data_IF_266324981814
#
_entry.id   IF_266324981814
#
_cell.length_a   1.000
_cell.length_b   1.000
_cell.length_c   1.000
_cell.angle_alpha   90.00
_cell.angle_beta   90.00
_cell.angle_gamma   90.00
#
_symmetry.space_group_name_H-M   'P 1'
#
loop_
_entity.id
_entity.type
_entity.pdbx_description
1 polymer ?
#
# COMPACT_ATOMS: atom_id res chain seq x y z
N UNK A 1 -10.11 -0.14 -7.46
CA UNK A 1 -8.74 0.06 -7.54
C UNK A 1 -8.84 0.97 -8.50
N UNK A 2 -7.65 2.19 -7.33
CA UNK A 2 -7.73 4.24 -8.08
C UNK A 2 -6.62 4.03 -8.07
N UNK A 3 -6.25 4.91 -9.77
CA UNK A 3 -4.75 5.31 -10.00
C UNK A 3 -4.74 6.61 -10.26
N UNK A 4 -3.80 7.72 -9.71
CA UNK A 4 -4.01 8.63 -9.89
C UNK A 4 -2.14 9.23 -9.74
N UNK A 5 -2.00 9.85 -11.43
CA UNK A 5 -0.57 9.78 -11.65
C UNK A 5 0.32 8.69 -10.75
N UNK A 6 1.53 8.54 -10.02
CA UNK A 6 2.27 8.03 -9.42
C UNK A 6 1.91 6.84 -8.32
N UNK A 7 0.49 7.13 -8.44
CA UNK A 7 0.14 6.28 -7.03
C UNK A 7 -1.47 5.50 -7.39
N UNK A 8 -1.99 4.14 -6.69
CA UNK A 8 -2.64 3.77 -6.87
C UNK A 8 -3.16 3.25 -5.22
N UNK A 9 -4.31 3.28 -5.26
CA UNK A 9 -5.15 3.07 -3.80
C UNK A 9 -5.83 1.36 -4.27
N UNK A 10 -5.35 0.36 -3.03
CA UNK A 10 -5.73 -0.63 -3.19
C UNK A 10 -6.90 -1.14 -2.30
N UNK A 11 -8.37 -0.26 -2.34
CA UNK A 11 -9.32 -0.26 -1.29
C UNK A 11 -9.88 -1.64 -0.71
N UNK A 12 -9.43 -2.91 -1.26
CA UNK A 12 -9.48 -3.75 -0.40
C UNK A 12 -8.67 -5.28 -0.76
N UNK A 13 -7.93 -5.88 -0.40
CA UNK A 13 -7.61 -6.86 -0.49
C UNK A 13 -8.32 -8.37 0.69
N UNK A 14 -8.74 -9.48 -0.37
CA UNK A 14 -9.22 -10.73 0.12
C UNK A 14 -8.42 -11.49 -0.02
N UNK A 15 -8.58 -12.57 0.95
CA UNK A 15 -8.43 -14.07 0.46
C UNK A 15 -9.31 -15.12 0.60
N UNK A 16 -9.79 -15.90 0.17
CA UNK A 16 -11.01 -16.58 0.33
C UNK A 16 -10.17 -17.64 1.40
N UNK A 17 -11.05 -18.02 2.66
CA UNK A 17 -11.50 -18.61 3.36
C UNK A 17 -10.26 -19.66 3.87
N UNK A 18 -10.78 -20.72 2.28
CA UNK A 18 -9.92 -22.01 2.31
C UNK A 18 -8.40 -21.86 1.59
N UNK A 19 -8.11 -20.75 1.38
CA UNK A 19 -6.56 -20.26 0.78
C UNK A 19 -5.65 -19.59 1.52
N UNK A 20 -6.43 -19.11 3.28
CA UNK A 20 -5.78 -18.63 4.19
C UNK A 20 -4.31 -18.86 4.22
N UNK A 21 -3.07 -18.09 4.48
CA UNK A 21 -2.32 -19.07 5.18
C UNK A 21 -1.27 -19.53 4.28
N UNK A 22 -1.15 -19.99 3.31
CA UNK A 22 -0.28 -20.00 2.07
C UNK A 22 0.18 -19.11 1.31
N UNK A 23 0.46 -18.25 1.91
CA UNK A 23 1.12 -17.13 1.14
C UNK A 23 0.41 -16.61 -0.07
N UNK A 24 -0.58 -16.78 -0.58
CA UNK A 24 -1.77 -16.53 -1.36
C UNK A 24 -1.61 -14.48 -1.65
N UNK A 25 -2.01 -14.42 -0.46
CA UNK A 25 -2.02 -12.51 -0.48
C UNK A 25 -0.44 -12.10 -1.40
N UNK A 26 0.45 -12.72 -0.21
CA UNK A 26 1.68 -12.05 -0.62
C UNK A 26 1.88 -12.42 -2.23
N UNK A 27 1.92 -13.81 -2.79
CA UNK A 27 1.96 -13.38 -4.36
C UNK A 27 0.94 -12.51 -4.75
N UNK A 28 -0.39 -12.61 -4.63
CA UNK A 28 -0.95 -11.48 -5.29
C UNK A 28 -0.18 -10.05 -5.27
N UNK A 29 0.20 -9.65 -4.44
CA UNK A 29 0.58 -8.15 -3.77
C UNK A 29 2.08 -7.86 -4.75
N UNK A 30 2.88 -9.41 -4.39
CA UNK A 30 4.04 -9.21 -5.07
C UNK A 30 3.74 -8.56 -6.68
N UNK A 31 3.19 -9.38 -7.49
CA UNK A 31 2.66 -9.25 -8.83
C UNK A 31 2.20 -7.84 -9.11
N UNK A 32 0.52 -7.60 -8.69
CA UNK A 32 0.37 -5.99 -8.12
C UNK A 32 1.08 -5.27 -8.42
N UNK A 33 2.07 -5.11 -7.14
CA UNK A 33 3.61 -4.09 -7.12
C UNK A 33 4.32 -4.38 -8.54
N UNK A 34 4.51 -5.28 -9.14
CA UNK A 34 5.45 -5.17 -10.63
C UNK A 34 4.41 -5.03 -11.59
N UNK A 35 3.12 -5.35 -11.73
CA UNK A 35 3.12 -4.49 -12.71
C UNK A 35 2.26 -3.11 -12.97
N UNK A 36 2.13 -2.98 -11.46
CA UNK A 36 1.56 -1.12 -11.34
C UNK A 36 3.20 -0.45 -11.69
N UNK A 37 4.30 -0.73 -10.95
CA UNK A 37 5.39 -0.30 -11.66
C UNK A 37 5.57 0.06 -13.08
N UNK A 38 5.38 -1.19 -13.69
CA UNK A 38 5.55 -0.91 -15.02
C UNK A 38 4.68 -0.09 -15.83
N UNK A 39 3.55 0.28 -15.78
CA UNK A 39 2.32 1.60 -15.77
C UNK A 39 2.87 3.03 -15.25
N UNK A 40 3.83 2.55 -14.53
CA UNK A 40 3.94 4.10 -13.72
C UNK A 40 3.92 4.47 -12.61
N UNK A 41 3.02 3.48 -12.22
CA UNK A 41 2.74 3.33 -10.52
C UNK A 41 4.14 3.49 -9.59
N UNK A 42 4.31 4.53 -8.36
CA UNK A 42 5.52 4.68 -7.86
C UNK A 42 5.21 4.43 -6.49
N UNK A 43 3.78 4.60 -6.03
CA UNK A 43 3.28 3.79 -4.67
C UNK A 43 1.61 3.24 -4.77
N UNK A 44 1.99 2.12 -3.79
CA UNK A 44 0.52 1.64 -3.07
C UNK A 44 0.06 2.54 -2.00
N UNK A 45 -1.18 2.41 -2.27
CA UNK A 45 -1.43 2.89 -0.33
C UNK A 45 -3.00 2.21 -0.33
N UNK A 46 -3.25 1.97 0.55
CA UNK A 46 -4.51 1.08 1.40
C UNK A 46 -5.13 1.72 2.23
N UNK A 47 -6.22 1.62 2.61
CA UNK A 47 -7.15 1.67 4.17
C UNK A 47 -7.06 0.25 4.77
N UNK A 48 -5.90 0.56 6.07
CA UNK A 48 -5.74 -0.68 6.86
C UNK A 48 -6.80 -0.69 8.18
N UNK A 49 -7.96 -1.25 8.11
CA UNK A 49 -8.30 -1.46 9.47
C UNK A 49 -7.77 -2.11 10.29
N UNK A 50 -8.06 -1.85 11.76
CA UNK A 50 -6.73 -1.55 12.95
C UNK A 50 -6.51 -2.67 13.25
N UNK A 51 -6.93 -4.01 13.51
CA UNK A 51 -6.93 -5.37 13.37
C UNK A 51 -5.81 -6.06 12.62
N UNK A 52 -5.40 -5.13 11.22
CA UNK A 52 -4.89 -5.83 10.37
C UNK A 52 -3.64 -5.10 9.74
N UNK A 53 -3.14 -3.60 10.42
CA UNK A 53 -2.27 -2.80 10.14
C UNK A 53 -0.80 -3.22 10.88
N UNK A 54 -0.65 -4.34 11.83
CA UNK A 54 0.42 -5.09 11.39
C UNK A 54 0.88 -6.19 10.38
N UNK A 55 -0.15 -6.85 9.63
CA UNK A 55 -0.13 -7.38 8.66
C UNK A 55 0.51 -6.97 7.39
N UNK A 56 -0.06 -5.51 7.23
CA UNK A 56 0.27 -4.35 6.18
C UNK A 56 1.44 -4.07 6.45
N UNK A 57 1.91 -3.75 7.81
CA UNK A 57 3.39 -3.18 8.42
C UNK A 57 4.50 -3.93 8.21
N UNK A 58 4.28 -5.04 9.02
CA UNK A 58 5.49 -6.09 9.70
C UNK A 58 5.56 -6.95 8.23
N UNK A 59 4.14 -7.10 7.82
CA UNK A 59 4.36 -8.47 6.51
C UNK A 59 4.04 -7.92 5.55
N UNK A 60 3.93 -6.65 4.82
CA UNK A 60 4.23 -6.27 3.89
C UNK A 60 4.97 -4.94 3.51
N UNK A 61 5.40 -4.43 4.41
CA UNK A 61 6.13 -3.21 4.40
C UNK A 61 5.73 -2.01 4.42
N UNK A 62 4.37 -1.76 4.45
CA UNK A 62 3.52 -0.86 4.56
C UNK A 62 3.97 0.29 5.53
N UNK A 63 4.03 1.48 5.41
CA UNK A 63 4.04 2.52 6.57
C UNK A 63 2.65 3.62 6.51
N UNK A 64 2.36 3.73 7.62
CA UNK A 64 1.33 4.87 8.22
C UNK A 64 1.31 6.13 7.35
N UNK A 65 0.64 6.56 6.78
CA UNK A 65 0.29 7.99 6.04
C UNK A 65 -0.43 9.12 7.47
N UNK A 66 -0.15 8.22 8.44
CA UNK A 66 -0.82 9.57 9.23
C UNK A 66 -0.17 10.33 10.06
N UNK A 67 1.61 10.25 9.70
CA UNK A 67 2.45 10.96 9.99
C UNK A 67 3.33 11.75 8.82
N UNK A 68 2.75 11.81 7.79
CA UNK A 68 3.43 12.62 6.79
C UNK A 68 2.46 14.17 5.77
N UNK A 69 1.82 14.39 7.41
CA UNK A 69 0.73 15.88 6.77
C UNK A 69 2.13 17.33 7.39
N UNK A 70 3.62 16.88 7.64
CA UNK A 70 4.41 17.75 8.11
C UNK A 70 5.34 17.74 7.21
N UNK A 71 5.93 17.72 6.40
CA UNK A 71 7.02 18.10 5.55
C UNK A 71 6.87 18.63 4.48
N UNK A 72 5.77 19.70 4.25
CA UNK A 72 5.81 20.31 2.83
C UNK A 72 5.69 21.83 3.27
N UNK A 73 5.77 21.95 4.47
CA UNK A 73 5.59 23.78 4.57
C UNK A 73 7.21 24.09 5.34
N UNK A 74 7.63 24.99 4.63
CA UNK A 74 9.15 25.72 5.13
C UNK A 74 10.38 25.27 4.89
N UNK A 75 11.31 26.04 3.87
CA UNK A 75 11.38 27.44 4.11
C UNK A 75 11.92 27.50 2.76
N UNK A 76 11.35 28.81 1.85
CA UNK A 76 12.07 29.64 1.44
C UNK A 76 12.22 30.74 2.80
N UNK A 77 13.26 30.64 2.53
CA UNK A 77 14.52 32.03 3.32
C UNK A 77 15.66 31.81 3.21
N UNK A 78 16.01 33.00 2.54
CA UNK A 78 17.55 33.62 2.32
C UNK A 78 18.31 32.51 1.12
#
# INVERSE_FOLDING_TARGET
MRVDKDVAEIPLVATLSNYKRSGMCRVLMDELEKQMFRMGVRRLVLPAATEVVSTWSQGFGFKSLRGREESGESSLTE
#
